data_IF_611115273106
#
_entry.id   IF_611115273106
#
_cell.length_a   1.000
_cell.length_b   1.000
_cell.length_c   1.000
_cell.angle_alpha   90.00
_cell.angle_beta   90.00
_cell.angle_gamma   90.00
#
_symmetry.space_group_name_H-M   'P 1'
#
loop_
_entity.id
_entity.type
_entity.pdbx_description
1 polymer ?
#
# COMPACT_ATOMS: atom_id res chain seq x y z
N UNK A 1 21.54 59.98 -13.64
CA UNK A 1 19.92 59.28 -13.96
C UNK A 1 20.67 57.78 -13.03
N UNK A 2 19.93 57.49 -12.04
CA UNK A 2 20.60 56.27 -11.91
C UNK A 2 19.39 55.49 -11.78
N UNK A 3 19.54 54.31 -12.94
CA UNK A 3 18.74 53.04 -12.78
C UNK A 3 18.25 52.11 -11.17
N UNK A 4 17.27 52.68 -10.80
CA UNK A 4 17.08 51.36 -9.88
C UNK A 4 16.24 50.08 -10.27
N UNK A 5 17.06 49.30 -10.41
CA UNK A 5 16.61 48.03 -10.75
C UNK A 5 15.60 47.39 -9.49
N UNK A 6 14.44 47.54 -10.30
CA UNK A 6 13.55 46.84 -9.37
C UNK A 6 13.76 45.21 -9.50
N UNK A 7 13.99 44.19 -8.70
CA UNK A 7 14.18 43.72 -8.18
C UNK A 7 12.69 42.84 -7.52
N UNK A 8 11.97 42.26 -8.83
CA UNK A 8 10.69 40.88 -8.26
C UNK A 8 11.28 40.05 -7.91
N UNK A 9 11.21 39.81 -6.20
CA UNK A 9 11.34 38.91 -5.10
C UNK A 9 10.10 38.01 -6.10
N UNK A 10 9.76 36.93 -7.05
CA UNK A 10 8.79 36.17 -6.77
C UNK A 10 9.49 34.51 -5.93
N UNK A 11 8.33 35.24 -4.71
CA UNK A 11 7.89 34.67 -4.14
C UNK A 11 7.01 33.07 -4.73
N UNK A 12 7.85 32.04 -5.21
CA UNK A 12 7.48 30.60 -5.31
C UNK A 12 7.35 30.34 -3.92
N UNK A 13 5.78 30.33 -4.36
CA UNK A 13 4.80 29.08 -3.53
C UNK A 13 5.49 27.73 -4.30
N UNK A 14 6.08 27.06 -3.01
CA UNK A 14 6.63 26.00 -3.45
C UNK A 14 5.11 25.10 -2.91
N UNK A 15 4.38 24.94 -4.04
CA UNK A 15 3.18 23.84 -3.70
C UNK A 15 3.85 22.78 -3.70
N UNK A 16 3.94 22.30 -2.66
CA UNK A 16 4.15 20.72 -2.32
C UNK A 16 3.11 20.14 -3.15
N UNK A 17 4.16 19.72 -4.47
CA UNK A 17 3.46 18.90 -5.09
C UNK A 17 3.25 17.48 -4.65
N UNK A 18 1.35 17.23 -4.41
CA UNK A 18 1.19 16.01 -4.01
C UNK A 18 2.26 14.69 -4.59
N UNK A 19 2.55 14.00 -3.57
CA UNK A 19 3.03 12.68 -3.10
C UNK A 19 3.21 12.02 -4.47
N UNK A 20 4.35 11.96 -5.02
CA UNK A 20 3.20 11.62 -6.65
C UNK A 20 2.65 10.23 -6.85
N UNK A 21 2.07 10.44 -7.45
CA UNK A 21 0.50 9.05 -7.82
C UNK A 21 1.84 7.96 -8.69
N UNK A 22 1.40 6.77 -8.12
CA UNK A 22 2.13 5.67 -9.32
C UNK A 22 1.57 5.93 -10.30
N UNK A 23 2.75 5.84 -11.55
CA UNK A 23 2.63 5.88 -12.78
C UNK A 23 2.45 4.21 -13.24
N UNK A 24 1.96 4.15 -14.14
CA UNK A 24 1.15 3.11 -15.13
C UNK A 24 2.10 1.66 -15.19
N UNK A 25 3.47 2.21 -15.16
CA UNK A 25 4.47 0.88 -15.42
C UNK A 25 5.06 0.28 -14.24
N UNK A 26 4.67 1.36 -12.78
CA UNK A 26 4.55 0.23 -11.66
C UNK A 26 4.14 -0.62 -11.39
N UNK A 27 2.65 -0.49 -11.80
CA UNK A 27 1.59 -1.89 -11.87
C UNK A 27 2.64 -3.37 -13.15
N UNK A 28 3.60 -3.40 -12.34
CA UNK A 28 3.83 -4.53 -13.26
C UNK A 28 4.21 -6.00 -12.61
N UNK A 29 3.19 -6.84 -11.97
CA UNK A 29 2.65 -7.63 -11.70
C UNK A 29 1.71 -7.94 -11.21
N UNK A 30 1.32 -9.56 -11.26
CA UNK A 30 -0.23 -9.81 -11.20
C UNK A 30 -0.77 -8.90 -9.95
N UNK A 31 0.06 -9.40 -8.73
CA UNK A 31 -0.28 -8.56 -7.72
C UNK A 31 -0.50 -7.01 -7.30
N UNK A 32 0.31 -6.36 -8.12
CA UNK A 32 -0.16 -4.89 -8.52
C UNK A 32 -1.16 -4.45 -9.29
N UNK A 33 -1.50 -5.33 -10.36
CA UNK A 33 -2.51 -5.17 -11.35
C UNK A 33 -3.73 -5.58 -10.26
N UNK A 34 -3.64 -6.28 -9.58
CA UNK A 34 -5.08 -6.36 -8.21
C UNK A 34 -5.10 -5.09 -7.31
N UNK A 35 -4.15 -4.57 -7.32
CA UNK A 35 -3.84 -3.39 -6.23
C UNK A 35 -4.61 -2.16 -6.89
N UNK A 36 -4.13 -2.13 -8.19
CA UNK A 36 -4.95 -0.80 -9.38
C UNK A 36 -6.20 -1.25 -9.50
N UNK A 37 -6.61 -2.53 -9.90
CA UNK A 37 -7.57 -2.91 -9.99
C UNK A 37 -8.84 -2.53 -8.83
N UNK A 38 -8.24 -2.67 -7.23
CA UNK A 38 -8.98 -1.88 -6.12
C UNK A 38 -9.11 -0.91 -5.65
N UNK A 39 -7.74 -0.05 -6.67
CA UNK A 39 -7.61 1.67 -6.04
C UNK A 39 -8.31 1.69 -6.84
N UNK A 40 -9.19 1.41 -8.31
CA UNK A 40 -10.34 1.96 -9.25
C UNK A 40 -11.23 1.74 -8.68
N UNK A 41 -11.93 0.23 -8.13
CA UNK A 41 -13.00 -0.26 -7.31
C UNK A 41 -13.73 0.35 -6.14
N UNK A 42 -12.41 1.06 -5.25
CA UNK A 42 -12.44 1.71 -4.58
C UNK A 42 -12.61 3.54 -4.71
N UNK A 43 -12.64 3.84 -6.06
CA UNK A 43 -11.89 5.44 -5.88
C UNK A 43 -11.12 5.99 -5.53
N UNK A 44 -10.13 5.38 -5.13
CA UNK A 44 -9.11 5.52 -4.09
C UNK A 44 -8.45 7.20 -4.04
N UNK A 45 -8.78 8.31 -3.54
CA UNK A 45 -8.26 9.40 -3.70
C UNK A 45 -6.77 9.30 -3.94
N UNK A 46 -6.08 10.11 -4.69
CA UNK A 46 -4.57 10.43 -5.40
C UNK A 46 -3.93 10.41 -3.99
N UNK A 47 -3.98 11.06 -3.32
CA UNK A 47 -3.32 11.35 -1.89
C UNK A 47 -3.18 10.17 -0.98
N UNK A 48 -4.33 9.70 -1.04
CA UNK A 48 -4.67 8.05 -0.06
C UNK A 48 -3.37 6.92 -0.87
N UNK A 49 -3.79 7.31 -2.19
CA UNK A 49 -2.91 6.49 -3.07
C UNK A 49 -1.13 6.80 -2.87
N UNK A 50 -0.55 7.79 -2.92
CA UNK A 50 0.79 8.08 -2.86
C UNK A 50 1.05 7.64 -1.19
N UNK A 51 0.16 7.57 -0.07
CA UNK A 51 0.04 7.17 1.11
C UNK A 51 1.01 5.72 1.56
N UNK A 52 -0.27 5.23 0.30
CA UNK A 52 -0.07 3.72 0.30
C UNK A 52 1.24 3.07 -0.47
N UNK A 53 1.20 4.14 -1.47
CA UNK A 53 2.89 3.26 -2.07
C UNK A 53 3.74 4.33 -2.03
N UNK A 54 3.54 4.65 -0.43
CA UNK A 54 4.86 5.01 0.72
C UNK A 54 5.14 4.29 1.97
N UNK A 55 4.35 3.09 1.49
CA UNK A 55 3.90 1.95 2.33
C UNK A 55 3.50 2.28 3.71
N UNK A 56 2.46 3.29 3.83
CA UNK A 56 2.33 4.36 4.86
C UNK A 56 0.57 3.87 5.08
N UNK A 57 0.15 3.49 6.57
CA UNK A 57 -1.28 3.49 6.18
C UNK A 57 -1.64 4.59 6.66
N UNK A 58 -2.74 5.06 5.57
CA UNK A 58 -3.14 6.33 6.09
C UNK A 58 -4.09 6.57 7.03
N UNK A 59 -4.33 7.84 8.01
CA UNK A 59 -5.34 8.28 9.38
C UNK A 59 -6.51 7.85 8.80
N UNK A 60 -7.05 7.76 7.62
CA UNK A 60 -8.44 7.96 7.55
C UNK A 60 -8.41 7.23 5.93
N UNK A 61 -8.38 5.70 6.23
CA UNK A 61 -8.04 4.94 4.78
C UNK A 61 -9.49 4.77 4.27
N UNK A 62 -9.78 4.60 2.84
CA UNK A 62 -10.85 4.56 2.18
C UNK A 62 -11.05 3.23 2.46
N UNK A 63 -12.96 3.25 3.03
CA UNK A 63 -13.22 1.79 3.69
C UNK A 63 -13.11 0.45 2.54
N UNK A 64 -12.53 -0.34 3.63
CA UNK A 64 -12.41 -2.07 2.57
C UNK A 64 -11.27 -1.86 1.52
N UNK A 65 -10.80 -0.92 1.47
CA UNK A 65 -9.87 -1.03 -0.08
C UNK A 65 -8.25 -2.05 0.44
N UNK A 66 -7.64 -2.17 1.54
CA UNK A 66 -7.11 -3.40 1.95
C UNK A 66 -7.66 -4.74 1.99
N UNK A 67 -8.72 -4.78 2.65
CA UNK A 67 -9.79 -5.70 2.89
C UNK A 67 -10.12 -6.31 1.08
N UNK A 68 -10.07 -5.31 -0.08
CA UNK A 68 -10.32 -5.86 -1.31
C UNK A 68 -9.18 -6.54 -1.74
N UNK A 69 -8.01 -5.97 -1.61
CA UNK A 69 -6.67 -6.47 -1.97
C UNK A 69 -6.20 -7.80 -1.55
N UNK A 70 -6.50 -8.42 -0.21
CA UNK A 70 -6.77 -8.82 0.50
C UNK A 70 -7.24 -10.37 -0.03
N UNK A 71 -8.90 -10.51 -0.22
CA UNK A 71 -9.69 -10.86 -0.76
C UNK A 71 -9.09 -11.22 -1.94
N UNK A 72 -8.37 -10.30 -2.57
CA UNK A 72 -8.32 -10.98 -4.26
C UNK A 72 -7.34 -11.92 -4.40
N UNK A 73 -6.32 -11.56 -3.45
CA UNK A 73 -5.20 -12.64 -3.17
C UNK A 73 -5.19 -13.83 -2.03
N UNK A 74 -6.84 -14.01 -1.93
CA UNK A 74 -6.89 -15.19 -1.12
C UNK A 74 -6.65 -15.01 0.50
N UNK A 75 -5.94 -14.36 0.93
CA UNK A 75 -5.17 -14.08 2.45
C UNK A 75 -6.39 -13.29 3.28
N UNK A 76 -7.36 -13.35 2.68
CA UNK A 76 -8.78 -13.55 3.40
C UNK A 76 -10.36 -14.61 2.60
N UNK A 77 -11.00 -14.78 3.76
CA UNK A 77 -11.44 -15.67 3.31
C UNK A 77 -13.29 -15.07 2.85
N UNK A 78 -12.99 -13.74 2.29
CA UNK A 78 -14.30 -13.14 2.35
C UNK A 78 -14.03 -11.70 2.75
N UNK A 79 -15.39 -10.92 2.46
CA UNK A 79 -15.27 -9.57 3.35
C UNK A 79 -15.13 -9.56 4.72
N UNK A 80 -14.08 -8.96 5.28
CA UNK A 80 -13.83 -9.14 6.83
C UNK A 80 -13.52 -10.68 7.80
N UNK A 81 -13.32 -11.36 6.89
CA UNK A 81 -12.99 -12.93 6.62
C UNK A 81 -12.46 -12.95 7.71
N UNK A 82 -11.86 -14.31 7.49
CA UNK A 82 -10.72 -14.93 8.38
C UNK A 82 -9.52 -15.44 7.72
N UNK A 83 -8.55 -15.00 8.59
CA UNK A 83 -7.05 -14.65 7.85
C UNK A 83 -6.72 -16.30 7.03
N UNK A 84 -6.67 -16.29 6.10
CA UNK A 84 -5.98 -18.26 5.23
C UNK A 84 -4.67 -17.96 5.26
N UNK A 85 -4.15 -17.98 6.64
CA UNK A 85 -2.01 -18.29 6.75
C UNK A 85 -1.60 -18.85 5.61
N UNK A 86 -2.35 -20.33 4.95
CA UNK A 86 -1.43 -20.61 4.07
C UNK A 86 -1.29 -19.75 2.44
N UNK A 87 -2.55 -19.10 2.28
CA UNK A 87 -2.25 -17.97 1.39
C UNK A 87 -1.15 -17.43 1.53
N UNK A 88 -1.54 -16.86 2.37
CA UNK A 88 0.19 -15.61 2.96
C UNK A 88 1.28 -16.19 2.94
N UNK A 89 1.33 -17.31 3.81
CA UNK A 89 2.20 -18.26 3.08
C UNK A 89 3.20 -18.39 2.21
N UNK A 90 2.18 -18.73 0.95
CA UNK A 90 2.37 -18.99 -0.46
C UNK A 90 2.62 -17.38 -0.98
N UNK A 91 2.07 -16.62 -0.77
CA UNK A 91 2.90 -15.16 -1.19
C UNK A 91 4.04 -14.88 -0.88
N UNK A 92 4.83 -15.04 -0.28
CA UNK A 92 5.82 -15.25 1.16
C UNK A 92 6.87 -16.08 -0.05
N UNK A 93 6.34 -16.89 0.04
CA UNK A 93 6.95 -18.14 -0.78
C UNK A 93 7.60 -18.11 -2.15
N UNK A 94 6.14 -17.39 -3.06
CA UNK A 94 6.44 -17.53 -4.43
C UNK A 94 7.65 -15.82 -4.93
N UNK A 95 7.99 -15.50 -4.03
CA UNK A 95 8.92 -14.24 -3.82
C UNK A 95 10.06 -14.68 -3.06
N UNK A 96 10.24 -15.86 -2.88
CA UNK A 96 11.86 -16.25 -2.12
C UNK A 96 11.83 -15.85 -0.91
N UNK A 97 10.75 -15.95 0.31
CA UNK A 97 10.97 -14.76 1.45
C UNK A 97 10.27 -16.48 2.20
N UNK A 98 10.97 -16.61 3.73
CA UNK A 98 10.46 -17.31 4.89
C UNK A 98 9.07 -17.03 5.12
N UNK A 99 8.63 -17.83 5.98
CA UNK A 99 7.05 -17.89 6.27
C UNK A 99 6.72 -16.12 7.22
N UNK A 100 5.75 -15.58 6.86
CA UNK A 100 5.21 -14.46 7.47
C UNK A 100 4.94 -14.66 9.12
N UNK A 101 5.75 -13.54 9.20
CA UNK A 101 5.15 -13.46 11.52
C UNK A 101 3.32 -13.33 12.02
N UNK A 102 2.56 -13.88 11.10
CA UNK A 102 1.48 -13.83 11.64
C UNK A 102 0.68 -14.27 12.97
N UNK A 103 1.79 -15.07 13.74
CA UNK A 103 1.60 -15.75 14.68
C UNK A 103 1.63 -14.01 15.86
N UNK A 104 2.28 -12.86 15.54
CA UNK A 104 1.97 -12.08 15.98
C UNK A 104 1.34 -10.82 15.67
N UNK A 105 0.50 -11.44 14.47
CA UNK A 105 -0.46 -10.15 14.13
C UNK A 105 -1.98 -10.58 14.56
N UNK A 106 -2.36 -10.11 15.44
CA UNK A 106 -3.97 -10.91 16.38
C UNK A 106 -4.59 -9.39 15.87
N UNK A 107 -5.40 -9.00 14.47
CA UNK A 107 -5.81 -7.90 14.36
C UNK A 107 -7.51 -7.80 15.48
N UNK A 108 -7.80 -6.90 15.87
CA UNK A 108 -8.68 -6.76 17.05
C UNK A 108 -9.90 -6.06 16.45
N UNK A 109 -10.08 -5.62 15.52
CA UNK A 109 -11.06 -5.38 14.53
C UNK A 109 -11.59 -6.11 13.78
N UNK A 110 -12.68 -5.80 13.52
CA UNK A 110 -13.91 -6.47 12.97
C UNK A 110 -14.50 -6.01 11.49
N UNK A 111 -15.13 -6.72 10.50
CA UNK A 111 -15.01 -6.27 9.09
C UNK A 111 -14.18 -6.06 8.37
N UNK A 112 -14.29 -4.49 7.33
CA UNK A 112 -12.41 -4.46 6.89
C UNK A 112 -11.59 -4.34 7.32
N UNK A 113 -11.75 -3.14 8.47
CA UNK A 113 -11.01 -2.53 9.01
C UNK A 113 -10.01 -3.56 9.56
N UNK A 114 -9.84 -4.95 9.41
CA UNK A 114 -9.59 -5.76 10.62
C UNK A 114 -8.25 -6.10 9.08
N UNK A 115 -8.47 -6.38 8.04
CA UNK A 115 -7.41 -5.90 7.01
C UNK A 115 -6.19 -4.89 6.88
N UNK A 116 -6.46 -3.86 7.04
CA UNK A 116 -5.98 -2.31 7.87
C UNK A 116 -4.76 -3.03 8.96
N UNK A 117 -5.64 -3.22 10.06
CA UNK A 117 -5.09 -3.67 10.95
C UNK A 117 -3.41 -4.98 10.46
N UNK A 118 -4.42 -5.86 10.01
CA UNK A 118 -3.43 -7.02 9.29
C UNK A 118 -2.11 -6.43 8.78
N UNK A 119 -2.13 -5.77 8.07
CA UNK A 119 -1.57 -4.94 6.58
C UNK A 119 -0.25 -4.05 7.76
N UNK A 120 -1.01 -2.98 8.47
CA UNK A 120 -0.33 -2.63 9.51
C UNK A 120 0.98 -3.52 10.13
N UNK A 121 -0.01 -4.77 10.56
CA UNK A 121 0.80 -5.36 11.89
C UNK A 121 2.43 -6.02 10.57
N UNK A 122 1.64 -6.87 9.55
CA UNK A 122 2.73 -7.58 8.12
C UNK A 122 3.67 -6.49 7.87
N UNK A 123 3.46 -5.30 7.41
CA UNK A 123 4.60 -4.20 7.28
C UNK A 123 5.25 -4.11 8.40
N UNK A 124 4.84 -3.71 9.87
CA UNK A 124 5.82 -3.73 10.95
C UNK A 124 6.41 -4.95 11.10
N UNK A 125 6.09 -5.77 11.19
CA UNK A 125 7.11 -7.36 11.71
C UNK A 125 7.78 -7.70 10.71
N UNK A 126 7.62 -8.07 9.32
CA UNK A 126 8.37 -8.51 8.38
C UNK A 126 8.87 -7.83 7.40
N UNK A 127 8.46 -5.74 7.33
CA UNK A 127 9.27 -5.39 6.50
C UNK A 127 9.37 -5.27 5.24
N UNK A 128 10.46 -5.56 4.68
CA UNK A 128 10.08 -5.63 2.92
C UNK A 128 10.15 -7.05 2.91
N UNK A 129 10.23 -7.95 3.86
CA UNK A 129 9.11 -9.16 2.80
C UNK A 129 8.06 -9.22 3.17
N UNK A 130 7.29 -8.50 3.70
CA UNK A 130 6.18 -8.27 3.31
C UNK A 130 5.47 -7.35 1.94
N UNK A 131 6.35 -5.72 1.89
CA UNK A 131 6.67 -5.83 0.94
C UNK A 131 6.56 -6.46 -0.84
N UNK A 132 7.58 -7.16 -0.79
CA UNK A 132 7.94 -7.92 -1.69
C UNK A 132 6.94 -8.88 -2.33
N UNK A 133 6.31 -10.04 -1.21
CA UNK A 133 5.19 -10.69 -1.06
C UNK A 133 3.74 -9.68 -1.54
N UNK A 134 3.64 -8.60 -1.10
CA UNK A 134 2.57 -7.00 -1.67
C UNK A 134 2.58 -7.21 -2.75
N UNK A 135 3.45 -7.01 -3.03
CA UNK A 135 4.29 -6.63 -4.64
C UNK A 135 4.42 -7.46 -5.64
N UNK A 136 4.08 -9.20 -4.95
CA UNK A 136 4.90 -9.80 -6.03
C UNK A 136 5.93 -9.68 -6.56
N UNK A 137 6.84 -8.91 -6.34
CA UNK A 137 8.72 -8.57 -6.63
C UNK A 137 9.01 -9.81 -5.65
N UNK A 138 10.48 -9.95 -6.60
CA UNK A 138 11.65 -10.70 -5.60
C UNK A 138 12.48 -10.05 -5.88
N UNK A 139 13.06 -10.00 -4.69
CA UNK A 139 14.11 -9.10 -4.33
C UNK A 139 15.20 -9.20 -5.31
N UNK A 140 15.51 -8.30 -6.27
CA UNK A 140 16.51 -7.67 -6.94
C UNK A 140 18.20 -7.97 -6.69
N UNK A 141 18.44 -9.73 -6.39
CA UNK A 141 19.72 -9.48 -6.09
C UNK A 141 20.98 -8.56 -6.86
#
# INVERSE_FOLDING_TARGET
MKLIILIFTIIGLALCAPDEVPSGDQYDTDNLLIVRDCEEEKDLPAAEKAEWWDWKVPANPTECYIDCIFQKYGWLSGEGGSIVNSAVEASYAAVGHSNPSLASCNPSKSGCSKADELYACLLNADGQKFKDAFDGKRDAK
#
